data_IF_357738201255
#
_entry.id   IF_357738201255
#
_cell.length_a   1.000
_cell.length_b   1.000
_cell.length_c   1.000
_cell.angle_alpha   90.00
_cell.angle_beta   90.00
_cell.angle_gamma   90.00
#
_symmetry.space_group_name_H-M   'P 1'
#
loop_
_entity.id
_entity.type
_entity.pdbx_description
1 polymer ?
#
# COMPACT_ATOMS: atom_id res chain seq x y z
N UNK A 1 1.87 3.57 -17.60
CA UNK A 1 1.26 3.55 -16.59
C UNK A 1 0.83 1.75 -15.71
N UNK A 2 1.54 1.62 -14.57
CA UNK A 2 0.93 0.89 -14.22
C UNK A 2 -0.53 0.39 -13.58
N UNK A 3 -1.10 -0.23 -13.24
CA UNK A 3 -1.82 -0.35 -12.37
C UNK A 3 -2.40 -1.82 -11.72
N UNK A 4 -2.74 -2.04 -10.49
CA UNK A 4 -2.80 -3.14 -9.50
C UNK A 4 -3.73 -2.72 -8.60
N UNK A 5 -5.27 -3.74 -8.67
CA UNK A 5 -5.92 -3.97 -7.96
C UNK A 5 -5.90 -5.23 -6.84
N UNK A 6 -6.32 -4.44 -5.46
CA UNK A 6 -6.17 -5.34 -4.48
C UNK A 6 -7.80 -5.79 -4.08
N UNK A 7 -7.43 -7.26 -4.19
CA UNK A 7 -8.37 -7.88 -4.37
C UNK A 7 -8.87 -8.22 -2.78
N UNK A 8 -8.03 -8.41 -2.05
CA UNK A 8 -7.94 -9.17 -0.20
C UNK A 8 -7.60 -10.76 -0.49
N UNK A 9 -6.89 -11.11 -1.45
CA UNK A 9 -6.54 -12.77 -1.92
C UNK A 9 -4.79 -12.40 -1.69
N UNK A 10 -4.21 -11.08 -1.29
CA UNK A 10 -3.05 -10.94 -1.09
C UNK A 10 -2.51 -12.06 -0.19
N UNK A 11 -1.08 -12.12 0.20
CA UNK A 11 -0.64 -12.39 1.39
C UNK A 11 -0.55 -11.11 2.44
N UNK A 12 -0.95 -11.01 3.26
CA UNK A 12 -0.87 -10.00 4.00
C UNK A 12 -0.34 -10.14 5.40
N UNK A 13 -0.05 -9.15 6.07
CA UNK A 13 0.86 -9.24 7.57
C UNK A 13 0.32 -8.08 8.35
N UNK A 14 0.00 -8.40 9.39
CA UNK A 14 0.23 -6.93 10.76
C UNK A 14 1.61 -6.08 10.74
N UNK A 15 1.34 -4.90 10.50
CA UNK A 15 2.48 -4.21 10.44
C UNK A 15 2.67 -3.52 11.38
N UNK A 16 3.22 -3.33 12.72
CA UNK A 16 2.83 -2.33 13.51
C UNK A 16 4.15 -1.40 13.96
N UNK A 17 4.40 -0.34 13.85
CA UNK A 17 5.03 0.47 14.12
C UNK A 17 5.15 1.05 15.28
N UNK A 18 3.88 1.88 16.00
CA UNK A 18 4.08 1.88 17.46
C UNK A 18 2.41 2.22 17.95
N UNK A 19 2.34 1.81 19.08
CA UNK A 19 0.69 1.47 19.69
C UNK A 19 -0.33 2.61 19.30
N UNK A 20 -1.16 2.20 18.45
CA UNK A 20 -2.04 3.09 17.71
C UNK A 20 -3.21 2.92 18.27
N UNK A 21 -4.21 2.88 19.04
CA UNK A 21 -5.47 2.38 20.07
C UNK A 21 -6.58 2.53 18.42
N UNK A 22 -6.85 3.46 17.48
CA UNK A 22 -7.45 4.00 16.48
C UNK A 22 -6.92 3.29 15.08
N UNK A 23 -5.86 3.13 14.87
CA UNK A 23 -5.85 2.82 13.53
C UNK A 23 -5.01 1.58 13.55
N UNK A 24 -4.64 0.61 12.37
CA UNK A 24 -4.04 -0.65 12.04
C UNK A 24 -2.88 -0.83 11.13
N UNK A 25 -2.15 -1.26 10.70
CA UNK A 25 -1.06 -1.12 9.62
C UNK A 25 -1.36 -2.49 9.18
N UNK A 26 -0.96 -2.96 7.68
CA UNK A 26 -0.74 -3.84 7.08
C UNK A 26 0.33 -3.77 6.51
N UNK A 27 1.18 -4.74 6.12
CA UNK A 27 2.23 -5.26 5.13
C UNK A 27 1.66 -6.36 3.76
N UNK A 28 2.15 -6.04 2.71
CA UNK A 28 1.92 -6.82 1.64
C UNK A 28 3.14 -7.54 1.11
N UNK A 29 4.05 -8.40 1.60
CA UNK A 29 5.19 -9.04 1.68
C UNK A 29 5.54 -9.39 0.64
N UNK A 30 4.75 -10.06 -0.23
CA UNK A 30 5.29 -10.42 -1.73
C UNK A 30 4.30 -9.51 -2.93
N UNK A 31 4.00 -8.34 -2.36
CA UNK A 31 3.60 -7.35 -3.53
C UNK A 31 5.25 -6.24 -3.89
N UNK A 32 5.04 -6.70 -5.34
CA UNK A 32 6.04 -5.79 -6.00
C UNK A 32 5.60 -5.40 -7.10
N UNK A 33 5.30 -4.03 -7.21
CA UNK A 33 4.66 -3.32 -7.68
C UNK A 33 5.22 -2.53 -9.45
N UNK A 34 7.08 -2.71 -8.95
CA UNK A 34 7.92 -2.34 -10.17
C UNK A 34 7.90 -0.46 -10.65
N UNK A 35 7.31 0.29 -9.46
CA UNK A 35 6.86 1.62 -10.16
C UNK A 35 8.36 2.48 -10.10
N UNK A 36 8.30 3.64 -10.60
CA UNK A 36 9.56 4.59 -10.71
C UNK A 36 9.46 5.77 -9.24
N UNK A 37 10.76 5.48 -8.74
CA UNK A 37 10.88 5.76 -7.36
C UNK A 37 11.78 7.17 -7.80
N UNK A 38 11.27 8.54 -7.98
CA UNK A 38 12.07 9.92 -8.21
C UNK A 38 12.51 10.35 -7.29
N UNK A 39 13.74 9.79 -6.13
CA UNK A 39 15.08 10.30 -5.68
C UNK A 39 14.45 10.67 -4.49
N UNK A 40 13.06 11.11 -3.87
CA UNK A 40 12.67 11.65 -3.04
C UNK A 40 11.24 10.88 -2.38
N UNK A 41 11.57 10.06 -2.17
CA UNK A 41 10.14 9.62 -1.21
C UNK A 41 8.63 9.25 -1.89
N UNK A 42 8.43 10.29 -2.53
CA UNK A 42 6.85 9.82 -3.07
C UNK A 42 6.82 9.36 -4.08
N UNK A 43 5.92 8.10 -4.40
CA UNK A 43 5.61 7.67 -5.24
C UNK A 43 4.83 8.44 -6.72
N UNK A 44 4.86 8.31 -7.52
CA UNK A 44 4.37 8.99 -8.59
C UNK A 44 3.14 7.86 -8.86
N UNK A 45 1.95 8.24 -7.79
CA UNK A 45 0.76 7.27 -7.88
C UNK A 45 -0.36 7.66 -6.81
N UNK A 46 -1.51 7.25 -7.58
CA UNK A 46 -2.69 7.43 -7.26
C UNK A 46 -3.67 6.41 -6.67
N UNK A 47 -4.09 6.51 -6.09
CA UNK A 47 -5.49 5.38 -5.59
C UNK A 47 -6.71 6.27 -5.20
N UNK A 48 -8.02 5.01 -5.90
CA UNK A 48 -9.36 5.91 -5.91
C UNK A 48 -10.13 5.82 -4.22
N UNK A 49 -9.09 4.96 -3.18
CA UNK A 49 -9.65 4.87 -1.90
C UNK A 49 -9.10 5.43 -0.43
N UNK A 50 -7.82 5.94 -1.30
CA UNK A 50 -6.56 6.02 -0.05
C UNK A 50 -5.57 7.19 -0.69
N UNK A 51 -5.44 8.12 0.53
CA UNK A 51 -4.02 8.92 -0.21
C UNK A 51 -3.06 8.04 -0.24
N UNK A 52 -2.05 8.41 -1.15
CA UNK A 52 -0.69 7.55 -1.55
C UNK A 52 0.35 8.72 -0.56
N UNK A 53 1.28 7.98 0.13
CA UNK A 53 2.09 8.61 0.77
C UNK A 53 3.60 7.83 0.35
N UNK A 54 4.48 8.43 0.75
CA UNK A 54 6.07 7.85 1.12
C UNK A 54 6.06 6.64 2.30
N UNK A 55 7.01 5.92 2.48
CA UNK A 55 6.75 5.29 3.69
C UNK A 55 7.61 5.85 5.18
N UNK A 56 8.21 7.47 4.78
CA UNK A 56 8.52 7.74 5.83
C UNK A 56 7.46 8.13 6.70
N UNK A 57 6.10 8.39 5.86
CA UNK A 57 4.85 8.68 6.57
C UNK A 57 3.88 7.21 7.06
N UNK A 58 4.60 6.17 6.89
CA UNK A 58 3.90 5.35 7.06
C UNK A 58 3.94 4.98 8.99
N UNK A 59 4.84 6.07 9.69
CA UNK A 59 4.97 6.09 10.91
C UNK A 59 3.49 7.50 11.61
N UNK A 60 3.09 8.13 10.68
CA UNK A 60 2.43 9.30 10.79
C UNK A 60 1.14 8.09 10.81
N UNK A 61 0.18 8.87 12.00
CA UNK A 61 -1.07 8.47 11.94
C UNK A 61 -2.38 9.10 11.01
N UNK A 62 -1.88 8.98 9.85
CA UNK A 62 -2.41 8.76 8.64
C UNK A 62 -3.08 7.74 7.79
N UNK A 63 -4.40 7.89 7.59
CA UNK A 63 -4.81 6.69 6.63
C UNK A 63 -4.23 6.84 5.46
N UNK A 64 -3.80 5.00 4.71
CA UNK A 64 -3.73 5.86 3.49
C UNK A 64 -2.60 4.55 3.29
N UNK A 65 -2.39 4.59 1.70
CA UNK A 65 -1.39 3.54 1.27
C UNK A 65 -0.10 3.88 0.87
N UNK A 66 0.60 3.28 1.55
CA UNK A 66 2.36 3.86 1.84
C UNK A 66 3.10 2.67 0.53
N UNK A 67 3.92 3.49 -0.44
CA UNK A 67 5.09 2.29 -1.22
C UNK A 67 6.39 2.92 -0.86
N UNK A 68 7.12 1.80 -1.01
CA UNK A 68 8.95 1.73 0.22
C UNK A 68 9.55 1.48 -1.10
N UNK A 69 10.99 2.58 -1.30
CA UNK A 69 11.72 1.98 -2.41
C UNK A 69 11.98 0.66 -2.88
N UNK A 70 11.63 -0.78 -2.05
CA UNK A 70 11.83 -1.28 -3.07
C UNK A 70 10.49 -2.16 -3.54
N UNK A 71 9.60 -1.53 -3.55
CA UNK A 71 8.44 -2.23 -4.36
C UNK A 71 7.10 -2.26 -3.51
N UNK A 72 7.44 -2.56 -2.17
CA UNK A 72 6.65 -3.06 -1.02
C UNK A 72 5.59 -2.10 -0.85
N UNK A 73 4.51 -2.62 -0.64
CA UNK A 73 3.35 -1.80 -0.51
C UNK A 73 2.99 -2.40 0.88
N UNK A 74 2.06 -1.40 1.89
CA UNK A 74 1.57 -1.62 2.90
C UNK A 74 0.08 -0.42 2.89
N UNK A 75 -0.83 -0.70 3.98
CA UNK A 75 -2.10 -0.14 3.74
C UNK A 75 -1.98 -0.02 5.45
N UNK A 76 -2.92 1.29 5.88
CA UNK A 76 -3.59 1.79 7.19
C UNK A 76 -4.45 2.68 6.88
N UNK A 77 -5.48 1.81 7.94
CA UNK A 77 -6.54 2.63 8.25
C UNK A 77 -6.99 2.36 9.45
N UNK A 78 -8.14 3.29 9.66
CA UNK A 78 -8.62 3.00 11.29
C UNK A 78 -9.54 1.59 11.49
N UNK A 79 -9.02 1.40 12.57
CA UNK A 79 -10.24 0.01 13.09
C UNK A 79 -11.31 0.19 12.74
N UNK A 80 -12.09 1.05 13.19
CA UNK A 80 -13.60 1.36 12.75
C UNK A 80 -14.24 1.20 10.96
N UNK A 81 -13.04 1.16 10.42
CA UNK A 81 -13.87 0.52 8.94
C UNK A 81 -13.53 -1.12 8.65
N UNK A 82 -13.04 -1.61 9.69
CA UNK A 82 -12.84 -3.12 9.60
C UNK A 82 -14.11 -3.86 10.69
N UNK A 83 -14.45 -4.49 10.03
CA UNK A 83 -15.63 -5.44 11.11
C UNK A 83 -14.58 -6.18 12.06
N UNK A 84 -13.20 -5.99 11.56
CA UNK A 84 -12.59 -7.03 12.70
C UNK A 84 -11.31 -6.52 12.64
N UNK A 85 -10.42 -6.05 13.70
CA UNK A 85 -8.98 -5.16 13.68
C UNK A 85 -8.01 -5.76 13.24
N UNK A 86 -8.17 -7.15 11.87
CA UNK A 86 -6.82 -7.88 11.93
C UNK A 86 -6.43 -7.91 10.37
N UNK A 87 -6.20 -8.93 10.06
CA UNK A 87 -6.08 -9.35 8.42
C UNK A 87 -7.11 -9.82 7.63
N UNK A 88 -7.92 -10.84 8.45
CA UNK A 88 -9.18 -11.21 7.63
C UNK A 88 -10.20 -10.18 7.64
N UNK A 89 -10.19 -8.66 8.76
CA UNK A 89 -11.09 -7.76 8.11
C UNK A 89 -10.20 -6.74 7.03
N UNK A 90 -9.63 -6.84 6.75
CA UNK A 90 -8.84 -6.10 6.18
C UNK A 90 -9.16 -6.48 4.53
N UNK A 91 -9.04 -8.04 4.06
CA UNK A 91 -9.47 -8.54 3.30
C UNK A 91 -10.92 -8.94 3.03
N UNK A 92 -11.95 -8.56 3.88
CA UNK A 92 -13.18 -8.66 3.67
C UNK A 92 -13.50 -7.09 3.30
N UNK A 93 -12.96 -5.74 3.77
CA UNK A 93 -13.05 -4.86 3.82
C UNK A 93 -12.43 -4.56 2.02
N UNK A 94 -10.88 -5.08 1.24
CA UNK A 94 -10.98 -4.82 -0.26
C UNK A 94 -12.10 -5.46 -0.96
N UNK A 95 -12.15 -6.50 -0.72
CA UNK A 95 -13.36 -7.68 -1.12
C UNK A 95 -14.63 -6.82 -1.68
N UNK A 96 -14.91 -5.56 -1.12
CA UNK A 96 -16.16 -4.86 -0.24
C UNK A 96 -15.35 -3.26 -1.02
N UNK A 97 -14.50 -3.21 -0.64
CA UNK A 97 -14.15 -1.60 -1.51
C UNK A 97 -13.01 -1.94 -2.07
N UNK A 98 -13.41 -1.78 -3.54
CA UNK A 98 -12.24 -2.62 -4.84
C UNK A 98 -11.09 -1.31 -4.29
N UNK A 99 -9.98 -1.51 -4.49
CA UNK A 99 -9.02 -0.43 -4.09
C UNK A 99 -8.49 -1.01 -5.46
N UNK A 100 -7.97 0.48 -6.16
CA UNK A 100 -6.84 0.61 -7.27
C UNK A 100 -5.52 1.22 -6.70
N UNK A 101 -4.56 0.71 -7.67
CA UNK A 101 -2.98 1.72 -7.40
C UNK A 101 -3.18 2.19 -8.96
N UNK A 102 -2.97 2.91 -9.36
CA UNK A 102 -2.10 3.26 -10.87
C UNK A 102 -0.85 4.45 -10.32
N UNK A 103 0.22 3.79 -11.15
CA UNK A 103 1.84 4.27 -11.03
C UNK A 103 2.66 4.55 -11.64
N UNK A 104 3.76 5.19 -12.00
CA UNK A 104 4.65 5.19 -13.06
C UNK A 104 5.45 3.91 -13.31
N UNK A 105 5.42 3.24 -14.03
CA UNK A 105 6.58 2.10 -14.22
C UNK A 105 8.36 2.61 -14.01
N UNK A 106 9.07 1.91 -13.43
CA UNK A 106 10.59 1.88 -14.21
C UNK A 106 10.71 1.60 -15.34
N UNK A 107 11.09 2.62 -16.28
CA UNK A 107 11.75 2.18 -17.45
C UNK A 107 12.36 0.89 -17.88
N UNK A 108 12.14 0.01 -18.23
CA UNK A 108 13.13 -1.15 -18.25
C UNK A 108 14.39 -0.57 -19.27
N UNK A 109 15.80 -0.78 -18.92
CA UNK A 109 16.98 -0.38 -19.39
C UNK A 109 17.12 -1.70 -20.09
N UNK A 110 16.75 -1.50 -21.68
CA UNK A 110 16.86 -2.12 -22.87
C UNK A 110 18.74 -2.55 -23.11
N UNK A 111 18.96 -3.41 -22.33
CA UNK A 111 20.27 -3.61 -23.27
C UNK A 111 20.63 -3.50 -24.54
N UNK A 112 21.58 -3.06 -25.19
CA UNK A 112 21.76 -3.15 -26.69
C UNK A 112 22.63 -4.95 -26.50
N UNK A 113 22.25 -5.73 -27.86
CA UNK A 113 22.80 -6.99 -27.80
C UNK A 113 24.06 -6.26 -28.23
#
# INVERSE_FOLDING_TARGET
>A
MGKYTFTGDEEVIIFNLENNESEIGFEFPNLNLGFKHNGGDFPNAVSNNFAVYSTIYIRSKYEGIALNQNGKCYIRLAKTRLETPNVEGLKKWLKTNQTDIYFELLEQIETPL
#
